data_IF_025110543882
#
_entry.id   IF_025110543882
#
_cell.length_a   1.000
_cell.length_b   1.000
_cell.length_c   1.000
_cell.angle_alpha   90.00
_cell.angle_beta   90.00
_cell.angle_gamma   90.00
#
_symmetry.space_group_name_H-M   'P 1'
#
loop_
_entity.id
_entity.type
_entity.pdbx_description
1 polymer ?
#
# COMPACT_ATOMS: atom_id res chain seq x y z
N UNK A 1 -2.18 17.93 4.62
CA UNK A 1 -1.91 19.45 5.07
C UNK A 1 -0.55 20.02 5.07
N UNK A 2 0.54 19.11 4.83
CA UNK A 2 1.47 20.12 4.94
C UNK A 2 2.28 20.75 3.98
N UNK A 3 2.16 19.45 2.42
CA UNK A 3 2.33 19.12 1.25
C UNK A 3 1.91 20.78 0.80
N UNK A 4 0.48 21.01 1.06
CA UNK A 4 -0.44 21.86 0.56
C UNK A 4 0.07 23.18 0.53
N UNK A 5 0.62 23.77 2.28
CA UNK A 5 1.39 24.67 3.09
C UNK A 5 2.37 24.72 2.46
N UNK A 6 3.06 23.86 2.47
CA UNK A 6 4.42 24.34 1.43
C UNK A 6 4.37 24.72 0.13
N UNK A 7 3.07 24.27 -0.56
CA UNK A 7 3.08 25.02 -1.79
C UNK A 7 2.07 26.13 -2.00
N UNK A 8 1.83 27.08 -0.71
CA UNK A 8 1.49 27.88 -0.54
C UNK A 8 -0.33 27.97 -1.00
N UNK A 9 -0.47 26.49 -0.67
CA UNK A 9 -2.48 25.95 -0.86
C UNK A 9 -2.82 26.22 0.53
N UNK A 10 -4.41 26.58 0.63
CA UNK A 10 -5.27 26.31 1.56
C UNK A 10 -4.90 24.84 1.52
N UNK A 11 -4.88 23.86 2.69
CA UNK A 11 -5.46 22.84 3.64
C UNK A 11 -7.37 22.42 3.22
N UNK A 12 -7.37 21.81 2.38
CA UNK A 12 -8.75 21.09 2.53
C UNK A 12 -8.90 20.58 3.39
N UNK A 13 -9.28 21.35 4.50
CA UNK A 13 -9.68 20.50 5.89
C UNK A 13 -10.90 19.22 5.75
N UNK A 14 -11.65 19.31 4.96
CA UNK A 14 -13.07 18.36 4.47
C UNK A 14 -12.22 17.49 4.23
N UNK A 15 -11.13 17.34 2.93
CA UNK A 15 -10.57 16.12 2.50
C UNK A 15 -9.97 16.03 3.23
N UNK A 16 -8.97 16.44 4.35
CA UNK A 16 -8.27 15.59 5.52
C UNK A 16 -9.31 14.99 6.39
N UNK A 17 -10.13 15.27 6.91
CA UNK A 17 -11.20 14.84 7.73
C UNK A 17 -12.24 13.58 7.07
N UNK A 18 -12.37 13.37 6.01
CA UNK A 18 -12.89 12.35 5.11
C UNK A 18 -11.96 11.53 4.75
N UNK A 19 -10.33 11.57 4.51
CA UNK A 19 -9.15 10.66 4.38
C UNK A 19 -8.91 10.00 5.90
N UNK A 20 -9.33 10.53 7.15
CA UNK A 20 -9.06 10.71 8.18
C UNK A 20 -10.18 9.05 8.69
N UNK A 21 -11.70 9.65 8.44
CA UNK A 21 -12.53 8.79 8.74
C UNK A 21 -12.20 7.36 7.76
N UNK A 22 -12.05 7.45 6.42
CA UNK A 22 -11.54 6.00 6.10
C UNK A 22 -10.33 5.25 6.27
N UNK A 23 -9.32 6.18 6.89
CA UNK A 23 -8.55 4.68 7.20
C UNK A 23 -8.93 4.77 8.77
N UNK A 24 -9.65 5.34 9.50
CA UNK A 24 -10.19 4.84 10.95
C UNK A 24 -9.38 5.74 11.85
N UNK A 25 -8.83 7.18 11.56
CA UNK A 25 -8.25 7.77 12.53
C UNK A 25 -8.83 8.97 12.48
N UNK A 26 -10.33 9.35 12.19
CA UNK A 26 -11.05 10.33 12.67
C UNK A 26 -10.89 10.89 14.13
N UNK A 27 -10.97 9.81 15.42
CA UNK A 27 -10.87 10.36 16.64
C UNK A 27 -9.68 10.73 17.36
N UNK A 28 -8.37 10.91 15.96
CA UNK A 28 -7.01 10.72 16.59
C UNK A 28 -6.58 11.60 15.85
N UNK A 29 -7.51 12.92 15.20
CA UNK A 29 -7.10 13.84 13.91
C UNK A 29 -6.23 15.11 14.88
N UNK A 30 -6.27 15.65 15.87
CA UNK A 30 -5.47 16.07 16.58
C UNK A 30 -4.29 15.92 17.30
N UNK A 31 -4.32 14.58 17.25
CA UNK A 31 -2.97 14.18 17.99
C UNK A 31 -1.46 14.03 17.26
N UNK A 32 -0.50 14.31 18.17
CA UNK A 32 0.69 14.16 17.33
C UNK A 32 1.45 12.70 16.96
N UNK A 33 2.07 12.67 16.20
CA UNK A 33 2.79 11.52 15.42
C UNK A 33 3.48 10.68 16.28
N UNK A 34 4.02 11.76 17.54
CA UNK A 34 4.48 10.53 18.86
C UNK A 34 3.36 9.56 19.50
N UNK A 35 2.54 10.38 19.87
CA UNK A 35 1.12 9.45 20.75
C UNK A 35 0.46 8.18 19.58
N UNK A 36 1.14 8.07 18.05
CA UNK A 36 0.15 7.36 17.49
C UNK A 36 0.98 6.01 17.29
N UNK A 37 0.29 5.16 17.33
CA UNK A 37 1.28 3.59 17.57
C UNK A 37 1.43 3.28 15.93
N UNK A 38 2.19 2.43 16.00
CA UNK A 38 2.67 1.64 14.51
C UNK A 38 2.05 1.69 13.23
N UNK A 39 0.55 1.23 13.45
CA UNK A 39 -0.29 0.80 12.68
C UNK A 39 -1.08 2.27 12.16
N UNK A 40 -1.12 3.25 13.10
CA UNK A 40 -1.82 4.83 13.22
C UNK A 40 -1.22 5.50 12.26
N UNK A 41 0.53 5.44 12.52
CA UNK A 41 1.26 6.13 11.41
C UNK A 41 1.18 5.69 10.18
N UNK A 42 1.38 4.20 9.92
CA UNK A 42 1.38 4.09 8.77
C UNK A 42 -0.25 4.06 8.16
N UNK A 43 -1.08 3.91 8.34
CA UNK A 43 -2.64 4.75 8.31
C UNK A 43 -2.63 6.32 8.21
N UNK A 44 -2.05 6.75 8.58
CA UNK A 44 -1.94 8.38 8.84
C UNK A 44 -1.02 8.64 7.43
N UNK A 45 0.29 8.07 7.14
CA UNK A 45 0.89 8.04 6.13
C UNK A 45 0.04 7.72 4.75
N UNK A 46 -0.78 6.87 4.58
CA UNK A 46 -1.22 6.13 3.39
C UNK A 46 -2.72 7.82 3.27
N UNK A 47 -3.04 8.05 4.16
CA UNK A 47 -3.68 9.30 4.09
C UNK A 47 -3.57 10.59 3.84
N UNK A 48 -2.21 11.03 4.03
CA UNK A 48 -1.50 11.83 3.47
C UNK A 48 -1.28 11.61 2.04
N UNK A 49 -0.75 10.63 1.50
CA UNK A 49 -0.44 9.89 0.32
C UNK A 49 -1.76 10.39 -0.40
N UNK A 50 -2.72 9.66 -0.18
CA UNK A 50 -3.89 10.22 -0.92
C UNK A 50 -4.46 11.26 -1.11
N UNK A 51 -4.30 12.12 0.01
CA UNK A 51 -4.32 13.65 0.04
C UNK A 51 -3.65 14.68 -1.12
N UNK A 52 -2.38 14.15 -0.90
CA UNK A 52 -1.54 14.53 -1.93
C UNK A 52 -2.48 14.74 -3.63
N UNK A 53 -2.43 13.67 -3.64
CA UNK A 53 -3.79 13.43 -5.41
C UNK A 53 -2.52 13.29 -6.51
N UNK A 54 -1.76 12.44 -6.45
CA UNK A 54 -0.46 12.37 -7.32
C UNK A 54 -1.01 11.01 -8.48
N UNK A 55 -0.18 11.61 -9.52
CA UNK A 55 -0.23 10.90 -10.58
C UNK A 55 0.73 9.06 -10.64
N UNK A 56 1.49 9.36 -9.48
CA UNK A 56 2.52 8.07 -9.54
C UNK A 56 2.59 8.65 -7.97
N UNK A 57 2.67 7.23 -7.20
CA UNK A 57 2.41 6.79 -6.11
C UNK A 57 3.41 5.82 -6.13
N UNK A 58 4.49 5.86 -4.56
CA UNK A 58 5.45 5.34 -4.34
C UNK A 58 5.35 4.81 -2.89
N UNK A 59 5.15 3.52 -2.60
CA UNK A 59 4.49 3.31 -1.15
C UNK A 59 5.76 2.33 -0.55
N UNK A 60 6.76 2.18 0.21
CA UNK A 60 7.79 1.64 0.59
C UNK A 60 6.82 0.73 2.10
N UNK A 61 6.51 -0.38 2.06
CA UNK A 61 5.76 -1.60 3.45
C UNK A 61 5.15 -0.85 3.55
N UNK A 62 3.90 -0.23 2.92
CA UNK A 62 2.92 0.71 4.24
C UNK A 62 1.84 0.14 4.73
N UNK A 63 1.65 -1.77 4.59
CA UNK A 63 1.33 -2.58 5.46
C UNK A 63 2.02 -3.36 6.66
N UNK A 64 2.92 -3.19 6.87
CA UNK A 64 3.79 -4.18 7.25
C UNK A 64 3.26 -4.00 8.69
N UNK A 65 3.16 -2.44 9.92
CA UNK A 65 2.37 -2.40 10.73
C UNK A 65 1.43 -2.73 11.49
N UNK A 66 0.66 -3.20 10.53
CA UNK A 66 -0.92 -3.53 10.65
C UNK A 66 -1.37 -5.32 11.01
N UNK A 67 -2.30 -5.16 11.80
CA UNK A 67 -2.86 -6.41 12.04
C UNK A 67 -3.64 -6.60 11.07
N UNK A 68 -3.31 -8.38 10.78
CA UNK A 68 -4.12 -8.75 9.32
C UNK A 68 -5.07 -8.18 9.14
N UNK A 69 -6.62 -8.37 9.58
CA UNK A 69 -7.70 -7.94 9.60
C UNK A 69 -7.85 -6.35 8.77
N UNK A 70 -6.99 -5.29 9.58
CA UNK A 70 -7.06 -4.18 9.52
C UNK A 70 -6.37 -4.11 8.22
N UNK A 71 -5.24 -4.90 7.85
CA UNK A 71 -4.07 -5.21 6.76
C UNK A 71 -5.19 -4.90 5.46
N UNK A 72 -5.99 -5.53 5.50
CA UNK A 72 -7.13 -6.46 4.65
C UNK A 72 -8.31 -5.55 3.98
N UNK A 73 -8.48 -4.89 4.72
CA UNK A 73 -8.91 -3.38 4.91
C UNK A 73 -8.44 -2.37 4.13
N UNK A 74 -7.37 -1.77 4.62
CA UNK A 74 -7.05 -1.06 4.11
C UNK A 74 -6.03 -1.34 3.07
N UNK A 75 -5.76 -2.44 2.49
CA UNK A 75 -5.11 -2.73 1.31
C UNK A 75 -6.44 -2.45 0.18
N UNK A 76 -7.72 -2.84 0.62
CA UNK A 76 -8.87 -2.86 -0.45
C UNK A 76 -8.99 -1.30 -0.88
N UNK A 77 -9.09 -0.57 0.66
CA UNK A 77 -9.16 0.88 0.64
C UNK A 77 -8.52 1.55 -0.28
N UNK A 78 -7.15 1.27 0.04
CA UNK A 78 -6.22 1.72 -1.09
C UNK A 78 -5.92 1.89 -2.64
N UNK A 79 -6.31 0.25 -2.83
CA UNK A 79 -6.51 0.16 -4.25
C UNK A 79 -7.67 0.97 -5.03
N UNK A 80 -8.96 0.77 -3.76
CA UNK A 80 -10.00 1.37 -4.73
C UNK A 80 -9.52 3.02 -5.13
N UNK A 81 -9.07 3.83 -4.46
CA UNK A 81 -8.99 4.67 -4.37
C UNK A 81 -7.73 5.30 -5.12
N UNK A 82 -6.64 4.85 -5.05
CA UNK A 82 -5.57 4.38 -6.30
C UNK A 82 -5.63 4.50 -7.54
N UNK A 83 -6.94 3.88 -7.80
CA UNK A 83 -7.18 3.54 -9.09
C UNK A 83 -7.21 4.71 -10.12
N UNK A 84 -6.74 4.01 -11.26
CA UNK A 84 -6.28 4.78 -12.29
C UNK A 84 -5.06 6.04 -11.96
N UNK A 85 -4.43 5.31 -11.15
CA UNK A 85 -3.07 5.61 -10.70
C UNK A 85 -1.76 5.11 -11.18
N UNK A 86 -0.55 5.22 -10.95
CA UNK A 86 0.50 4.38 -10.92
C UNK A 86 0.94 4.54 -9.86
N UNK A 87 1.36 3.12 -9.46
CA UNK A 87 1.46 2.78 -8.01
C UNK A 87 2.64 1.76 -7.81
N UNK A 88 4.28 1.61 -7.34
CA UNK A 88 5.07 1.22 -6.94
C UNK A 88 4.84 0.80 -5.63
N UNK A 89 4.65 -0.29 -5.12
CA UNK A 89 4.54 -0.81 -3.99
C UNK A 89 5.72 -1.77 -4.16
N UNK A 90 6.79 -1.46 -2.72
CA UNK A 90 7.62 -2.37 -2.16
C UNK A 90 7.34 -2.92 -1.34
N UNK A 91 6.96 -3.95 -0.77
CA UNK A 91 7.07 -5.26 -0.07
C UNK A 91 7.69 -6.22 0.41
N UNK A 92 8.20 -7.01 1.12
CA UNK A 92 8.09 -8.58 1.54
C UNK A 92 7.31 -9.32 1.64
N UNK A 93 6.16 -9.00 1.57
CA UNK A 93 5.12 -10.16 1.56
C UNK A 93 4.55 -10.12 0.23
N UNK A 94 4.31 -12.34 -0.74
CA UNK A 94 4.08 -12.15 -1.29
C UNK A 94 2.83 -11.98 -1.65
N UNK A 95 2.12 -12.23 -0.49
CA UNK A 95 0.69 -12.09 -0.97
C UNK A 95 0.27 -10.72 -1.08
N UNK A 96 0.48 -10.18 0.11
CA UNK A 96 0.38 -8.83 -0.58
C UNK A 96 0.93 -8.43 -1.89
N UNK A 97 1.86 -8.57 -2.21
CA UNK A 97 2.53 -8.62 -4.15
C UNK A 97 1.90 -8.70 -4.81
N UNK A 98 1.39 -10.34 -4.48
CA UNK A 98 0.12 -10.81 -5.61
C UNK A 98 -1.28 -10.58 -5.64
N UNK A 99 -1.41 -9.98 -4.69
CA UNK A 99 -2.73 -9.17 -4.51
C UNK A 99 -3.25 -7.84 -4.89
N UNK A 100 -1.90 -7.16 -4.49
CA UNK A 100 -2.23 -5.57 -4.92
C UNK A 100 -1.53 -4.79 -6.11
N UNK A 101 -1.17 -6.09 -7.09
CA UNK A 101 -0.31 -5.36 -8.04
C UNK A 101 -1.07 -6.08 -9.49
N UNK A 102 -0.65 -5.46 -10.58
CA UNK A 102 -0.87 -5.77 -12.08
C UNK A 102 0.76 -6.75 -12.28
N UNK A 103 1.35 -6.43 -12.00
CA UNK A 103 3.13 -6.85 -12.20
C UNK A 103 3.55 -6.75 -11.08
N UNK A 104 4.44 -7.88 -11.43
CA UNK A 104 5.54 -7.95 -10.10
C UNK A 104 7.24 -8.18 -10.94
N UNK A 105 7.73 -7.42 -9.94
CA UNK A 105 9.10 -7.23 -10.27
C UNK A 105 9.98 -8.02 -9.09
N UNK A 106 11.06 -8.94 -9.36
CA UNK A 106 11.31 -9.28 -8.06
C UNK A 106 12.41 -9.02 -8.03
N UNK A 107 13.46 -8.70 -7.41
CA UNK A 107 14.68 -7.67 -7.15
C UNK A 107 15.81 -8.79 -6.51
N UNK A 108 16.71 -9.03 -7.03
CA UNK A 108 18.02 -9.68 -6.62
C UNK A 108 19.00 -9.21 -5.26
N UNK A 109 19.16 -9.99 -4.40
CA UNK A 109 19.72 -9.28 -3.92
C UNK A 109 21.30 -8.50 -3.87
N UNK A 110 21.84 -8.27 -5.48
CA UNK A 110 22.98 -7.83 -6.41
C UNK A 110 21.96 -6.55 -6.65
N UNK A 111 20.42 -6.52 -5.99
CA UNK A 111 19.45 -5.12 -6.59
C UNK A 111 19.36 -4.92 -8.10
N UNK A 112 19.44 -6.08 -8.59
CA UNK A 112 18.95 -6.00 -10.01
C UNK A 112 17.47 -7.15 -10.26
N UNK A 113 16.75 -6.46 -11.17
CA UNK A 113 15.57 -7.04 -11.61
C UNK A 113 15.53 -8.55 -12.06
N UNK A 114 15.05 -9.53 -11.58
CA UNK A 114 15.46 -11.07 -12.12
C UNK A 114 14.63 -10.96 -12.81
N UNK A 115 13.55 -10.80 -12.70
CA UNK A 115 12.17 -11.53 -12.94
C UNK A 115 11.22 -10.62 -13.15
N UNK A 116 9.89 -10.47 -14.23
CA UNK A 116 8.81 -10.16 -14.35
C UNK A 116 7.43 -10.48 -13.89
N UNK A 117 6.35 -11.04 -13.45
CA UNK A 117 5.59 -11.37 -13.44
C UNK A 117 3.95 -11.01 -14.17
N UNK A 118 3.67 -10.62 -15.03
CA UNK A 118 2.09 -9.94 -15.00
C UNK A 118 1.13 -10.94 -14.39
N UNK A 119 0.27 -10.84 -13.62
CA UNK A 119 -1.12 -11.27 -12.83
C UNK A 119 -2.47 -10.82 -13.66
N UNK A 120 -2.72 -12.12 -13.47
CA UNK A 120 -4.28 -12.16 -14.21
C UNK A 120 -5.19 -11.47 -13.45
N UNK A 121 -6.45 -10.94 -13.64
CA UNK A 121 -7.31 -10.16 -12.84
C UNK A 121 -7.01 -8.70 -12.74
N UNK A 122 -7.88 -8.31 -11.65
CA UNK A 122 -7.98 -7.24 -11.52
C UNK A 122 -7.64 -6.94 -9.88
N UNK A 123 -6.87 -5.80 -9.44
CA UNK A 123 -6.64 -5.31 -7.89
C UNK A 123 -7.84 -5.12 -7.63
N UNK A 124 -7.75 -5.08 -6.04
CA UNK A 124 -7.23 -6.10 -5.03
C UNK A 124 -7.73 -7.22 -5.53
N UNK A 125 -7.08 -8.40 -5.46
CA UNK A 125 -7.51 -10.18 -5.49
C UNK A 125 -8.27 -10.59 -4.37
N UNK A 126 -9.23 -11.19 -4.18
CA UNK A 126 -9.88 -11.60 -2.75
C UNK A 126 -8.64 -12.59 -2.53
N UNK A 127 -8.74 -12.64 -1.02
CA UNK A 127 -7.78 -13.71 -0.26
C UNK A 127 -7.33 -15.31 -1.09
N UNK A 128 -8.95 -15.31 -1.12
CA UNK A 128 -9.29 -16.64 -1.15
C UNK A 128 -9.40 -17.14 -2.57
N UNK A 129 -9.35 -15.93 -3.57
CA UNK A 129 -9.16 -16.64 -5.29
C UNK A 129 -7.91 -17.87 -5.43
N UNK A 130 -8.15 -18.66 -6.16
CA UNK A 130 -7.56 -19.55 -6.02
C UNK A 130 -6.15 -19.41 -7.29
N UNK A 131 -6.30 -18.79 -8.31
CA UNK A 131 -5.36 -17.40 -8.83
C UNK A 131 -4.50 -16.60 -8.38
N UNK A 132 -4.79 -16.50 -7.51
CA UNK A 132 -4.19 -15.38 -6.68
C UNK A 132 -3.09 -16.40 -5.82
N UNK A 133 -3.60 -17.53 -5.05
CA UNK A 133 -2.88 -18.38 -4.17
C UNK A 133 -1.99 -19.38 -4.84
N UNK A 134 -2.11 -19.56 -6.24
CA UNK A 134 -1.43 -20.51 -7.27
C UNK A 134 0.07 -19.25 -7.28
N UNK A 135 0.11 -18.11 -7.93
CA UNK A 135 0.48 -16.85 -8.07
C UNK A 135 1.47 -16.64 -7.08
N UNK A 136 0.90 -16.93 -5.89
CA UNK A 136 1.48 -16.47 -4.45
C UNK A 136 2.58 -17.58 -3.78
N UNK A 137 1.93 -18.97 -4.82
CA UNK A 137 2.91 -20.46 -4.24
C UNK A 137 4.41 -20.17 -5.14
N UNK A 138 4.12 -20.10 -6.29
CA UNK A 138 5.00 -19.60 -7.20
C UNK A 138 5.95 -19.12 -6.83
N UNK A 139 5.48 -17.37 -6.65
CA UNK A 139 6.53 -16.53 -6.44
C UNK A 139 7.49 -16.98 -5.12
N UNK A 140 6.88 -17.41 -3.78
CA UNK A 140 7.59 -17.94 -2.70
C UNK A 140 8.38 -19.35 -3.30
N UNK A 141 8.29 -19.91 -4.38
CA UNK A 141 9.45 -20.99 -4.91
C UNK A 141 10.41 -20.38 -5.50
N UNK A 142 10.35 -18.88 -6.35
CA UNK A 142 11.01 -17.98 -7.12
C UNK A 142 12.36 -17.54 -6.18
N UNK A 143 11.09 -17.03 -4.60
CA UNK A 143 12.55 -16.41 -3.79
C UNK A 143 13.13 -17.09 -2.96
N UNK A 144 12.51 -18.34 -2.70
CA UNK A 144 13.43 -19.62 -2.25
C UNK A 144 14.68 -19.86 -2.98
N UNK A 145 14.41 -20.13 -4.26
CA UNK A 145 15.53 -20.59 -5.17
C UNK A 145 16.72 -19.56 -5.64
N UNK A 146 16.19 -17.94 -5.00
CA UNK A 146 17.22 -16.87 -5.29
C UNK A 146 17.95 -16.56 -4.15
N UNK A 147 17.71 -17.34 -3.31
CA UNK A 147 18.65 -16.82 -1.43
C UNK A 147 18.98 -18.17 -1.06
N UNK A 148 18.94 -19.42 -1.71
CA UNK A 148 19.70 -20.42 -1.26
C UNK A 148 21.19 -21.34 -2.50
#
# INVERSE_FOLDING_TARGET
>A
ALGARLRGEKADNARVNELLELVGLASCADERPAALSGGMRQRAALARTLYEDRPIVLMDEPFSALDTLTRTRIQTLAARLLTGRTVVLITHDPMEACRLSHRLLVLSPTGRIDDSHHLSGIPPRAPDDPALLASQAQLLQQLMRANG
#
